data_IF_773785470456
#
_entry.id   IF_773785470456
#
_cell.length_a   1.000
_cell.length_b   1.000
_cell.length_c   1.000
_cell.angle_alpha   90.00
_cell.angle_beta   90.00
_cell.angle_gamma   90.00
#
_symmetry.space_group_name_H-M   'P 1'
#
loop_
_entity.id
_entity.type
_entity.pdbx_description
1 polymer ?
#
# COMPACT_ATOMS: atom_id res chain seq x y z
N UNK A 1 -16.21 -6.64 20.42
CA UNK A 1 -15.32 -5.79 19.61
C UNK A 1 -15.39 -6.43 18.42
N UNK A 2 -15.93 -7.99 17.67
CA UNK A 2 -16.29 -8.01 16.34
C UNK A 2 -17.17 -7.20 15.67
N UNK A 3 -18.33 -7.35 16.12
CA UNK A 3 -19.84 -6.70 16.09
C UNK A 3 -19.33 -5.06 15.21
N UNK A 4 -18.23 -4.47 16.12
CA UNK A 4 -17.86 -2.92 15.42
C UNK A 4 -16.92 -2.63 14.88
N UNK A 5 -16.01 -4.67 14.84
CA UNK A 5 -15.39 -4.21 13.02
C UNK A 5 -16.15 -4.20 12.20
N UNK A 6 -16.90 -5.32 12.16
CA UNK A 6 -18.23 -5.63 11.08
C UNK A 6 -18.80 -4.02 10.36
N UNK A 7 -18.96 -3.50 11.52
CA UNK A 7 -19.97 -2.01 11.50
C UNK A 7 -18.90 -1.38 10.80
N UNK A 8 -17.67 -0.94 11.14
CA UNK A 8 -16.73 -0.23 10.76
C UNK A 8 -16.30 -0.46 9.34
N UNK A 9 -16.02 -2.13 8.64
CA UNK A 9 -15.52 -2.29 7.59
C UNK A 9 -17.08 -2.22 6.78
N UNK A 10 -18.32 -2.23 7.13
CA UNK A 10 -19.35 -2.12 6.36
C UNK A 10 -20.06 -0.81 5.85
N UNK A 11 -19.76 0.07 7.04
CA UNK A 11 -20.09 1.81 7.17
C UNK A 11 -19.07 2.19 6.52
N UNK A 12 -17.89 2.00 5.97
CA UNK A 12 -16.60 2.12 5.35
C UNK A 12 -17.37 1.84 3.72
N UNK A 13 -17.64 0.71 3.68
CA UNK A 13 -18.00 0.51 2.26
C UNK A 13 -19.18 1.00 1.55
N UNK A 14 -20.16 1.13 2.56
CA UNK A 14 -21.07 1.99 1.92
C UNK A 14 -21.23 4.00 2.28
N UNK A 15 -20.08 4.06 3.14
CA UNK A 15 -19.82 5.58 2.93
C UNK A 15 -18.67 6.03 2.13
N UNK A 16 -17.73 5.24 1.92
CA UNK A 16 -16.68 5.75 1.04
C UNK A 16 -16.66 6.99 0.21
N UNK A 17 -17.73 6.90 -0.03
CA UNK A 17 -17.89 8.04 -1.18
C UNK A 17 -18.04 9.19 -0.61
N UNK A 18 -18.58 9.40 0.25
CA UNK A 18 -18.69 10.56 1.28
C UNK A 18 -17.08 10.37 2.75
N UNK A 19 -16.77 10.96 2.48
CA UNK A 19 -15.67 10.93 3.42
C UNK A 19 -15.55 11.41 4.41
N UNK A 20 -16.50 12.62 4.76
CA UNK A 20 -16.88 13.86 5.67
C UNK A 20 -17.79 12.64 6.68
N UNK A 21 -18.56 11.44 6.15
CA UNK A 21 -18.73 10.73 7.10
C UNK A 21 -18.18 9.76 7.48
N UNK A 22 -17.06 9.41 6.86
CA UNK A 22 -15.87 8.75 7.00
C UNK A 22 -15.17 9.67 8.60
N UNK A 23 -14.78 10.33 8.23
CA UNK A 23 -13.95 11.37 8.95
C UNK A 23 -15.05 11.99 10.34
N UNK A 24 -15.92 12.02 10.22
CA UNK A 24 -17.34 12.12 11.81
C UNK A 24 -16.90 10.99 12.52
N UNK A 25 -17.25 9.66 11.53
CA UNK A 25 -17.25 8.45 12.16
C UNK A 25 -16.07 7.88 13.01
N UNK A 26 -14.88 8.54 12.78
CA UNK A 26 -13.89 8.09 13.53
C UNK A 26 -13.26 8.96 14.33
N UNK A 27 -13.95 10.02 14.36
CA UNK A 27 -13.92 11.22 15.25
C UNK A 27 -14.74 10.69 16.64
N UNK A 28 -15.95 10.30 16.20
CA UNK A 28 -16.84 9.69 17.22
C UNK A 28 -16.60 8.83 17.79
N UNK A 29 -15.70 7.70 16.67
CA UNK A 29 -15.27 6.28 17.63
C UNK A 29 -14.24 6.76 19.33
N UNK A 30 -13.62 7.82 18.36
CA UNK A 30 -12.51 8.51 19.53
C UNK A 30 -11.95 7.27 19.84
N UNK A 31 -10.85 6.52 19.07
CA UNK A 31 -10.25 5.17 19.63
C UNK A 31 -8.86 5.46 18.62
N UNK A 32 -8.19 6.36 18.89
CA UNK A 32 -6.92 6.84 18.09
C UNK A 32 -5.99 5.73 18.09
N UNK A 33 -5.39 4.58 19.00
CA UNK A 33 -5.17 3.19 19.02
C UNK A 33 -5.92 2.34 18.14
N UNK A 34 -6.48 2.85 17.93
CA UNK A 34 -7.26 1.61 16.74
C UNK A 34 -7.22 1.67 15.59
N UNK A 35 -6.57 2.69 15.13
CA UNK A 35 -6.51 3.29 13.54
C UNK A 35 -5.90 2.81 12.51
N UNK A 36 -4.51 1.84 13.52
CA UNK A 36 -3.85 0.84 12.56
C UNK A 36 -4.37 -0.17 12.28
N UNK A 37 -4.87 -0.91 13.19
CA UNK A 37 -6.04 -2.22 12.97
C UNK A 37 -7.01 -1.58 12.13
N UNK A 38 -7.98 -0.66 12.19
CA UNK A 38 -8.71 0.03 11.09
C UNK A 38 -8.10 -0.01 9.78
N UNK A 39 -7.27 0.64 9.72
CA UNK A 39 -6.36 1.13 8.16
C UNK A 39 -6.04 -0.78 7.37
N UNK A 40 -5.75 -1.46 8.43
CA UNK A 40 -4.93 -2.97 8.28
C UNK A 40 -6.17 -3.84 7.50
N UNK A 41 -7.28 -3.32 8.19
CA UNK A 41 -8.51 -4.10 7.79
C UNK A 41 -8.97 -3.30 6.63
N UNK A 42 -9.14 -2.62 6.82
CA UNK A 42 -9.79 -1.97 5.42
C UNK A 42 -8.90 -1.95 3.90
N UNK A 43 -7.74 -1.75 4.00
CA UNK A 43 -6.52 -2.74 3.00
C UNK A 43 -6.90 -4.18 2.86
N UNK A 44 -7.00 -4.74 3.77
CA UNK A 44 -6.94 -6.40 3.68
C UNK A 44 -8.42 -6.64 2.66
N UNK A 45 -9.21 -6.36 3.31
CA UNK A 45 -10.86 -6.27 2.59
C UNK A 45 -10.95 -6.31 1.46
N UNK A 46 -9.91 -4.69 1.10
CA UNK A 46 -9.95 -4.39 -0.43
C UNK A 46 -9.54 -5.18 -1.44
N UNK A 47 -8.86 -6.26 -0.61
CA UNK A 47 -8.25 -6.91 -1.93
C UNK A 47 -9.35 -7.86 -2.62
N UNK A 48 -10.64 -8.61 -2.11
CA UNK A 48 -11.53 -8.76 -2.59
C UNK A 48 -12.57 -8.10 -3.25
N UNK A 49 -12.30 -6.84 -3.34
CA UNK A 49 -13.49 -5.80 -3.51
C UNK A 49 -12.70 -5.42 -5.32
N UNK A 50 -13.74 -4.51 -5.85
CA UNK A 50 -13.80 -3.85 -7.18
C UNK A 50 -12.55 -3.19 -7.20
N UNK A 51 -11.82 -2.78 -8.71
CA UNK A 51 -11.01 -1.86 -8.60
C UNK A 51 -10.96 -0.44 -8.17
N UNK A 52 -12.75 0.20 -8.43
CA UNK A 52 -13.14 1.34 -7.92
C UNK A 52 -13.17 1.46 -5.94
N UNK A 53 -13.39 0.52 -5.80
CA UNK A 53 -13.53 0.85 -4.40
C UNK A 53 -12.49 0.46 -3.93
N UNK A 54 -11.01 -0.18 -4.16
CA UNK A 54 -10.06 0.05 -4.03
C UNK A 54 -9.37 1.42 -4.28
N UNK A 55 -9.04 2.13 -5.28
CA UNK A 55 -8.95 3.60 -5.76
C UNK A 55 -9.62 4.57 -4.47
N UNK A 56 -10.92 4.15 -4.72
CA UNK A 56 -12.24 4.89 -3.11
C UNK A 56 -11.27 4.74 -2.14
N UNK A 57 -10.41 3.70 -1.52
CA UNK A 57 -10.21 3.60 -0.16
C UNK A 57 -8.68 4.19 -0.19
N UNK A 58 -7.74 4.12 -1.52
CA UNK A 58 -6.66 4.54 -1.31
C UNK A 58 -6.36 6.18 -1.26
N UNK A 59 -7.52 6.70 -1.84
CA UNK A 59 -8.09 8.27 -1.90
C UNK A 59 -8.31 8.50 -0.10
N UNK A 60 -8.92 8.04 -0.13
CA UNK A 60 -9.99 8.43 1.23
C UNK A 60 -8.39 8.35 2.09
N UNK A 61 -7.44 7.33 2.64
CA UNK A 61 -6.22 7.03 3.41
C UNK A 61 -5.30 8.33 3.18
N UNK A 62 -5.66 8.55 1.58
CA UNK A 62 -4.75 10.49 1.51
C UNK A 62 -5.50 11.23 2.35
N UNK A 63 -6.75 11.48 1.87
CA UNK A 63 -7.35 12.68 2.60
C UNK A 63 -7.63 12.51 3.99
N UNK A 64 -7.81 11.68 4.52
CA UNK A 64 -7.33 11.12 5.94
C UNK A 64 -6.24 11.62 6.95
N UNK A 65 -5.35 11.54 5.94
CA UNK A 65 -3.73 12.18 6.54
C UNK A 65 -3.43 13.24 6.39
N UNK A 66 -4.10 14.25 5.47
CA UNK A 66 -3.77 15.38 5.16
C UNK A 66 -3.69 16.74 6.53
N UNK A 67 -3.00 17.22 6.60
CA UNK A 67 -2.97 18.20 7.31
C UNK A 67 -4.21 19.24 7.73
N UNK A 68 -5.42 19.06 6.67
CA UNK A 68 -6.67 19.46 6.85
C UNK A 68 -7.39 18.91 7.71
N UNK A 69 -7.62 17.43 7.63
CA UNK A 69 -8.50 16.81 8.22
C UNK A 69 -7.93 15.88 9.21
N UNK A 70 -6.44 15.87 9.42
CA UNK A 70 -5.66 14.98 9.86
C UNK A 70 -6.07 14.06 11.04
N UNK A 71 -7.36 13.08 10.61
CA UNK A 71 -7.89 11.94 11.73
C UNK A 71 -7.16 10.42 11.66
N UNK A 72 -5.89 10.13 11.17
CA UNK A 72 -4.58 9.75 10.88
C UNK A 72 -3.47 10.41 10.70
N UNK A 73 -2.66 9.80 11.45
CA UNK A 73 -1.36 10.30 11.30
C UNK A 73 -0.61 9.58 10.53
N UNK A 74 0.53 9.99 10.27
CA UNK A 74 1.85 8.94 8.92
C UNK A 74 2.18 7.68 10.23
N UNK A 75 2.31 7.71 11.69
CA UNK A 75 2.71 6.92 12.40
C UNK A 75 1.67 5.64 12.16
N UNK A 76 0.40 5.93 12.58
CA UNK A 76 -0.68 5.18 12.47
C UNK A 76 -0.99 4.01 10.66
N UNK A 77 -0.41 5.32 10.04
CA UNK A 77 -0.47 4.87 8.17
C UNK A 77 0.08 3.73 8.33
N UNK A 78 1.85 4.16 8.92
CA UNK A 78 2.68 2.83 8.93
C UNK A 78 2.37 1.91 9.25
N UNK A 79 2.18 1.83 10.69
CA UNK A 79 1.46 0.46 11.41
C UNK A 79 0.69 -0.27 11.04
N UNK A 80 -0.59 0.84 10.36
CA UNK A 80 -1.78 -0.11 9.50
C UNK A 80 -0.80 -1.27 7.99
N UNK A 81 0.13 -0.33 7.30
CA UNK A 81 0.49 -1.43 6.62
C UNK A 81 1.28 -2.39 7.06
N UNK A 82 2.04 -2.14 8.14
CA UNK A 82 2.93 -2.97 8.47
C UNK A 82 2.10 -4.70 8.96
N UNK A 83 0.86 -4.26 9.57
CA UNK A 83 -0.27 -5.25 9.76
C UNK A 83 -0.23 -5.49 8.42
N UNK A 84 -0.78 -5.54 7.50
CA UNK A 84 -1.09 -5.80 6.55
C UNK A 84 -0.05 -7.01 5.71
N UNK A 85 1.11 -5.54 5.41
CA UNK A 85 2.64 -6.54 5.01
C UNK A 85 2.78 -8.32 5.68
N UNK A 86 2.20 -8.15 7.30
CA UNK A 86 2.42 -9.37 7.88
C UNK A 86 1.57 -10.31 7.50
N UNK A 87 0.80 -9.95 6.78
CA UNK A 87 -0.62 -10.89 6.62
C UNK A 87 -0.94 -11.13 5.32
N UNK A 88 0.06 -10.45 4.54
CA UNK A 88 0.36 -10.62 3.34
C UNK A 88 0.79 -12.19 2.44
N UNK A 89 1.20 -13.19 3.33
CA UNK A 89 1.88 -13.98 2.71
C UNK A 89 0.46 -15.18 2.76
N UNK A 90 -0.47 -15.13 3.40
CA UNK A 90 -2.07 -15.51 3.64
C UNK A 90 -2.71 -15.15 2.74
N UNK A 91 -2.96 -13.56 2.40
CA UNK A 91 -3.90 -13.05 2.13
C UNK A 91 -3.93 -13.35 0.61
N UNK A 92 -2.68 -13.57 -0.07
CA UNK A 92 -2.56 -13.74 -1.39
C UNK A 92 -2.92 -15.30 -1.68
N UNK A 93 -3.22 -16.05 -0.81
CA UNK A 93 -3.58 -17.56 -1.05
C UNK A 93 -5.28 -17.46 -1.69
N UNK A 94 -6.16 -16.48 -0.97
CA UNK A 94 -7.47 -16.31 -1.12
C UNK A 94 -7.32 -14.99 -2.29
N UNK A 95 -6.34 -14.03 -2.33
CA UNK A 95 -6.77 -13.06 -3.55
C UNK A 95 -5.05 -13.31 -4.35
N UNK A 96 -4.74 -13.90 -5.35
CA UNK A 96 -3.58 -14.16 -5.97
C UNK A 96 -2.48 -12.46 -6.49
N UNK A 97 -4.13 -11.74 -6.27
CA UNK A 97 -3.34 -10.15 -6.79
C UNK A 97 -3.34 -9.70 -6.26
N UNK A 98 -3.34 -9.90 -4.58
CA UNK A 98 -3.13 -9.09 -3.09
C UNK A 98 -2.27 -7.79 -3.54
N UNK A 99 -0.59 -8.61 -3.88
CA UNK A 99 0.60 -7.76 -3.68
C UNK A 99 0.41 -6.56 -4.75
N UNK A 100 -0.21 -6.97 -5.70
CA UNK A 100 -0.58 -6.13 -6.42
C UNK A 100 -1.40 -4.70 -6.04
N UNK A 101 -2.49 -5.27 -6.01
CA UNK A 101 -3.31 -4.24 -5.26
C UNK A 101 -3.36 -3.27 -3.95
N UNK A 102 -2.11 -3.92 -3.19
CA UNK A 102 -1.17 -3.33 -1.95
C UNK A 102 -0.68 -2.14 -2.93
N UNK A 103 -0.02 -2.54 -3.46
CA UNK A 103 1.28 -1.76 -4.77
C UNK A 103 0.49 -0.65 -5.02
N UNK A 104 -1.02 -0.88 -5.70
CA UNK A 104 -1.96 0.37 -6.14
C UNK A 104 -2.24 1.27 -5.18
N UNK A 105 -2.55 1.20 -4.18
CA UNK A 105 -3.06 1.74 -2.66
C UNK A 105 -2.22 2.57 -2.29
N UNK A 106 -0.48 1.81 -2.66
CA UNK A 106 1.06 2.65 -1.56
C UNK A 106 1.39 3.20 -3.07
N UNK A 107 1.01 3.36 -3.83
CA UNK A 107 1.25 4.48 -5.23
C UNK A 107 0.52 5.73 -4.82
N UNK A 108 -1.03 5.71 -4.68
CA UNK A 108 -1.53 6.62 -4.20
C UNK A 108 -1.00 7.50 -3.01
N UNK A 109 -0.65 6.57 -2.07
CA UNK A 109 -0.01 7.26 -0.65
C UNK A 109 1.37 8.34 -0.92
N UNK A 110 1.76 7.56 -2.05
CA UNK A 110 3.67 8.36 -2.19
C UNK A 110 3.09 10.10 -3.09
N UNK A 111 1.97 9.51 -4.08
CA UNK A 111 1.51 10.29 -5.10
C UNK A 111 0.91 11.46 -4.69
N UNK A 112 0.10 11.23 -3.44
CA UNK A 112 -0.35 12.07 -2.53
C UNK A 112 0.19 12.80 -0.74
N UNK A 113 1.96 12.91 -1.19
CA UNK A 113 2.84 12.98 -0.01
C UNK A 113 2.73 13.29 0.91
N UNK A 114 1.76 11.61 0.99
CA UNK A 114 1.75 11.42 2.62
C UNK A 114 2.58 10.31 2.79
N UNK A 115 3.65 9.30 2.55
CA UNK A 115 4.66 8.69 2.96
C UNK A 115 5.39 8.80 1.47
N UNK A 116 6.88 8.35 1.61
CA UNK A 116 7.68 8.44 0.94
C UNK A 116 8.17 7.41 0.11
N UNK A 117 8.64 6.82 -0.74
CA UNK A 117 9.18 5.81 -1.40
C UNK A 117 9.99 5.36 -0.33
N UNK A 118 10.85 6.07 0.27
CA UNK A 118 11.97 5.26 1.12
C UNK A 118 11.38 4.39 2.33
N UNK A 119 10.48 5.48 2.84
CA UNK A 119 9.68 4.56 4.20
C UNK A 119 8.65 3.28 4.26
N UNK A 120 7.93 3.18 2.88
CA UNK A 120 7.61 2.19 1.74
C UNK A 120 8.90 1.01 1.66
N UNK A 121 9.75 1.51 0.89
CA UNK A 121 10.55 0.87 0.42
C UNK A 121 11.40 0.13 2.35
N UNK A 122 11.46 0.58 3.64
CA UNK A 122 11.65 0.02 4.65
C UNK A 122 10.87 -1.00 4.95
N UNK A 123 9.30 -0.99 5.03
CA UNK A 123 8.21 -1.44 5.20
C UNK A 123 8.23 -2.91 4.78
N UNK A 124 8.37 -2.71 3.28
CA UNK A 124 8.46 -3.80 1.59
C UNK A 124 9.75 -4.92 2.58
N UNK A 125 11.04 -4.10 2.87
CA UNK A 125 12.29 -4.79 3.24
C UNK A 125 12.09 -5.62 4.55
N UNK A 126 11.42 -4.85 5.48
CA UNK A 126 11.14 -5.66 6.36
C UNK A 126 10.06 -6.70 6.65
N UNK A 127 9.40 -6.25 6.24
CA UNK A 127 7.97 -7.38 5.60
C UNK A 127 7.68 -8.53 5.71
N UNK A 128 6.68 -9.12 6.04
CA UNK A 128 6.16 -10.16 6.29
C UNK A 128 5.97 -10.91 7.76
N UNK A 129 5.24 -12.05 7.77
CA UNK A 129 5.33 -12.62 9.10
C UNK A 129 6.26 -12.94 10.09
N UNK A 130 7.51 -13.30 8.92
CA UNK A 130 8.49 -12.88 9.82
C UNK A 130 9.55 -11.69 9.12
N UNK A 131 10.78 -11.17 9.92
CA UNK A 131 11.51 -9.89 9.00
C UNK A 131 11.47 -10.71 7.79
N UNK A 132 11.46 -9.58 6.52
CA UNK A 132 12.51 -9.64 5.45
C UNK A 132 11.41 -11.05 4.60
N UNK A 133 10.14 -11.41 5.04
CA UNK A 133 9.89 -12.75 4.45
C UNK A 133 9.34 -12.72 3.28
N UNK A 134 8.53 -11.54 2.99
CA UNK A 134 8.42 -11.03 1.92
C UNK A 134 8.90 -10.89 1.07
N UNK A 135 10.51 -10.21 0.82
CA UNK A 135 11.36 -10.56 0.31
C UNK A 135 12.07 -11.89 -0.11
N UNK A 136 11.88 -12.82 0.36
CA UNK A 136 12.46 -13.88 0.06
C UNK A 136 11.26 -14.87 -1.02
N UNK A 137 10.19 -14.74 -0.89
CA UNK A 137 8.84 -14.96 -1.08
C UNK A 137 8.48 -14.18 -2.58
N UNK A 138 9.24 -12.86 -2.99
CA UNK A 138 9.43 -11.80 -4.06
C UNK A 138 8.06 -11.31 -3.77
N UNK A 139 7.21 -11.40 -3.01
CA UNK A 139 6.16 -10.79 -2.71
C UNK A 139 6.72 -8.98 -2.67
N UNK A 140 7.28 -8.81 -1.79
CA UNK A 140 7.77 -7.61 -1.52
C UNK A 140 8.16 -6.62 -2.80
N UNK A 141 9.43 -7.57 -3.94
CA UNK A 141 9.05 -7.02 -5.17
C UNK A 141 7.70 -7.10 -5.92
N UNK A 142 7.29 -7.81 -6.07
CA UNK A 142 5.60 -7.61 -6.58
C UNK A 142 5.48 -6.74 -6.29
N UNK A 143 4.74 -6.10 -4.59
CA UNK A 143 3.97 -4.92 -4.73
C UNK A 143 4.93 -3.97 -4.75
N UNK A 144 6.46 -3.72 -4.72
CA UNK A 144 7.11 -2.80 -5.16
C UNK A 144 6.89 -2.26 -6.60
N UNK A 145 6.60 -3.19 -7.40
CA UNK A 145 7.21 -3.04 -8.60
C UNK A 145 5.41 -2.53 -9.45
N UNK A 146 4.28 -3.49 -8.53
CA UNK A 146 3.13 -2.62 -9.07
C UNK A 146 3.23 -1.08 -8.18
N UNK A 147 3.51 -0.73 -7.33
CA UNK A 147 3.59 0.91 -6.98
C UNK A 147 4.23 1.74 -7.68
N UNK A 148 5.73 0.92 -8.37
CA UNK A 148 6.23 2.14 -9.06
C UNK A 148 5.35 2.15 -10.82
N UNK A 149 4.57 0.32 -11.46
CA UNK A 149 4.18 0.87 -12.49
C UNK A 149 2.82 1.67 -12.38
N UNK A 150 2.21 2.12 -11.12
CA UNK A 150 1.06 2.66 -10.94
C UNK A 150 1.39 4.13 -11.02
N UNK A 151 2.97 4.24 -10.66
CA UNK A 151 2.97 5.75 -10.39
C UNK A 151 3.59 6.42 -11.82
N UNK A 152 4.03 5.27 -12.71
CA UNK A 152 4.67 5.76 -14.49
C UNK A 152 3.34 5.90 -14.34
N UNK A 153 2.15 4.50 -14.68
CA UNK A 153 0.94 5.38 -15.40
C UNK A 153 -0.07 6.60 -14.86
N UNK A 154 0.29 6.91 -14.07
CA UNK A 154 -0.38 7.72 -13.02
C UNK A 154 -0.08 9.29 -13.07
N UNK A 155 1.45 9.47 -12.78
CA UNK A 155 2.58 10.63 -13.00
C UNK A 155 3.28 11.01 -14.33
N UNK A 156 3.59 9.53 -14.88
CA UNK A 156 4.51 9.74 -15.83
C UNK A 156 6.08 9.26 -15.53
N UNK A 157 6.47 9.06 -16.58
CA UNK A 157 8.10 8.74 -16.06
C UNK A 157 8.94 9.59 -15.52
N UNK A 158 8.75 11.35 -15.81
CA UNK A 158 9.28 11.89 -15.00
C UNK A 158 9.46 12.37 -13.44
N UNK A 159 7.41 12.02 -12.69
CA UNK A 159 7.56 11.73 -11.98
C UNK A 159 8.07 10.49 -11.55
N UNK A 160 8.28 8.98 -11.81
CA UNK A 160 8.58 8.11 -11.24
C UNK A 160 10.22 8.39 -11.21
N UNK A 161 11.23 8.87 -12.03
CA UNK A 161 12.15 8.51 -11.89
C UNK A 161 12.74 9.74 -11.02
N UNK A 162 11.68 11.34 -10.47
CA UNK A 162 12.35 11.90 -9.38
C UNK A 162 11.89 11.08 -8.11
N UNK A 163 11.00 10.56 -7.79
CA UNK A 163 10.34 9.87 -6.71
C UNK A 163 12.08 8.29 -6.22
N UNK A 164 12.07 8.00 -7.58
CA UNK A 164 13.48 6.58 -7.28
C UNK A 164 14.61 7.62 -6.89
N UNK A 165 14.90 8.35 -7.72
CA UNK A 165 16.18 9.68 -7.14
C UNK A 165 16.08 10.26 -5.70
N UNK A 166 14.71 10.59 -5.80
CA UNK A 166 15.18 10.76 -4.00
C UNK A 166 14.72 9.97 -3.11
N UNK A 167 14.33 8.58 -3.53
CA UNK A 167 14.09 7.54 -2.52
C UNK A 167 15.49 7.11 -1.87
N UNK A 168 16.64 6.90 -2.71
CA UNK A 168 17.67 6.18 -2.64
C UNK A 168 17.40 4.60 -2.63
N UNK A 169 16.77 4.33 -3.00
CA UNK A 169 16.35 2.73 -2.72
C UNK A 169 16.94 2.03 -3.91
N UNK A 170 17.42 0.75 -3.71
CA UNK A 170 18.62 0.03 -4.31
C UNK A 170 16.96 -1.16 -4.71
N UNK A 171 16.54 -0.95 -5.83
CA UNK A 171 15.47 -1.99 -6.55
C UNK A 171 16.18 -3.64 -6.49
N UNK A 172 17.15 -3.62 -6.78
CA UNK A 172 18.24 -4.91 -6.13
C UNK A 172 18.23 -5.58 -4.95
N UNK A 173 17.78 -4.83 -4.10
CA UNK A 173 17.48 -5.60 -2.37
C UNK A 173 16.18 -5.88 -2.31
N UNK A 174 15.81 -6.25 -3.16
CA UNK A 174 14.40 -6.43 -3.72
C UNK A 174 13.86 -7.95 -4.05
N UNK A 175 14.91 -8.15 -5.13
CA UNK A 175 15.14 -9.61 -5.48
C UNK A 175 14.73 -10.83 -4.74
N UNK A 176 14.22 -11.28 -4.92
CA UNK A 176 14.33 -12.79 -4.49
C UNK A 176 15.44 -13.34 -4.58
N UNK A 177 15.85 -14.61 -3.42
CA UNK A 177 16.52 -15.58 -4.21
C UNK A 177 16.71 -16.42 -4.92
N UNK A 178 17.41 -17.17 -5.79
CA UNK A 178 16.62 -18.34 -6.26
C UNK A 178 16.14 -19.46 -5.51
N UNK A 179 15.53 -19.97 -6.16
CA UNK A 179 14.79 -20.25 -7.35
C UNK A 179 13.21 -19.16 -7.13
N UNK A 180 13.33 -17.83 -6.57
CA UNK A 180 12.25 -17.25 -6.45
C UNK A 180 12.10 -16.60 -7.08
N UNK A 181 10.92 -15.61 -8.08
CA UNK A 181 11.48 -14.50 -8.61
C UNK A 181 10.22 -13.22 -8.20
N UNK A 182 10.25 -12.49 -9.19
CA UNK A 182 9.06 -11.28 -8.58
C UNK A 182 8.16 -11.34 -9.95
N UNK A 183 7.00 -11.85 -10.11
CA UNK A 183 6.75 -11.51 -11.85
C UNK A 183 6.65 -10.45 -12.09
N UNK A 184 6.74 -9.08 -11.23
CA UNK A 184 6.40 -7.52 -11.38
C UNK A 184 7.20 -6.45 -11.47
N UNK A 185 8.69 -7.05 -10.41
CA UNK A 185 9.83 -6.40 -10.46
C UNK A 185 11.01 -6.31 -11.57
N UNK A 186 10.55 -7.79 -11.93
CA UNK A 186 11.61 -8.03 -13.56
C UNK A 186 11.27 -7.51 -14.35
N UNK A 187 9.74 -7.42 -14.92
CA UNK A 187 9.55 -7.11 -16.29
C UNK A 187 9.83 -5.44 -16.00
N UNK A 188 9.73 -4.78 -14.84
CA UNK A 188 9.76 -3.26 -14.69
C UNK A 188 11.34 -3.05 -14.57
N UNK A 189 12.29 -3.93 -14.17
CA UNK A 189 14.13 -3.30 -13.89
C UNK A 189 14.26 -3.84 -15.64
N UNK A 190 13.55 -4.93 -16.27
CA UNK A 190 13.96 -5.09 -17.77
C UNK A 190 13.33 -4.12 -18.43
N UNK A 191 12.20 -3.16 -18.44
CA UNK A 191 11.50 -2.49 -19.03
C UNK A 191 12.71 -0.71 -18.85
N UNK A 192 13.19 -0.86 -17.63
CA UNK A 192 13.53 0.49 -17.41
C UNK A 192 14.78 0.92 -17.83
N UNK A 193 15.75 -0.84 -18.40
CA UNK A 193 16.75 -0.95 -18.32
C UNK A 193 17.25 -0.65 -19.94
N UNK A 194 15.78 -1.20 -20.81
CA UNK A 194 15.67 -1.11 -22.49
C UNK A 194 15.25 0.91 -22.74
N UNK A 195 14.79 1.10 -21.75
CA UNK A 195 14.90 2.75 -22.16
C UNK A 195 16.27 3.59 -22.03
N UNK A 196 16.96 3.07 -22.00
CA UNK A 196 18.98 3.65 -21.29
C UNK A 196 19.68 3.25 -22.59
N UNK A 197 19.42 3.09 -23.55
CA UNK A 197 19.94 2.08 -24.49
C UNK A 197 19.72 2.71 -26.10
N UNK A 198 18.98 3.53 -26.22
CA UNK A 198 18.57 4.15 -27.35
C UNK A 198 18.81 5.87 -27.78
#
# INVERSE_FOLDING_TARGET
>A
MYCYFYHVTIFFFCSARDEKEVALCIRDLNSPSFHPSMIALWVSDSFERKDLERDLLAMLLVNLTKPRDSMLSQGQLIKGFESVLGTLEDAVIDAPKGAEYLGLILARVIMGDVLSLREIGQLLHDGGEEAGRLRQLGLAGDVLGSTLAMIKKGGGETVLNEILRSSNLHLEDFRPPDPFRSRILEILIRDMVMDYQD
#
